data_IF_016813698671
#
_entry.id   IF_016813698671
#
_cell.length_a   1.000
_cell.length_b   1.000
_cell.length_c   1.000
_cell.angle_alpha   90.00
_cell.angle_beta   90.00
_cell.angle_gamma   90.00
#
_symmetry.space_group_name_H-M   'P 1'
#
loop_
_entity.id
_entity.type
_entity.pdbx_description
1 polymer ?
#
# COMPACT_ATOMS: atom_id res chain seq x y z
N UNK A 1 -7.79 6.86 -4.55
CA UNK A 1 -6.38 6.08 -3.60
C UNK A 1 -7.34 4.72 -2.50
N UNK A 2 -8.63 5.47 -2.28
CA UNK A 2 -10.06 4.27 -1.74
C UNK A 2 -9.87 3.05 -2.99
N UNK A 3 -10.45 3.42 -3.66
CA UNK A 3 -10.62 2.32 -4.85
C UNK A 3 -9.27 1.00 -5.11
N UNK A 4 -7.99 1.66 -5.00
CA UNK A 4 -6.73 1.10 -5.37
C UNK A 4 -6.64 0.32 -3.42
N UNK A 5 -6.58 1.02 -2.90
CA UNK A 5 -6.64 0.29 -1.47
C UNK A 5 -7.53 -1.13 -1.09
N UNK A 6 -8.97 -0.89 -1.65
CA UNK A 6 -10.34 -1.59 -1.30
C UNK A 6 -10.12 -2.93 -2.24
N UNK A 7 -9.60 -2.71 -3.68
CA UNK A 7 -9.15 -3.35 -4.51
C UNK A 7 -7.40 -4.73 -4.13
N UNK A 8 -6.70 -3.97 -3.48
CA UNK A 8 -5.30 -4.69 -3.17
C UNK A 8 -6.12 -5.50 -2.04
N UNK A 9 -6.57 -4.86 -0.65
CA UNK A 9 -7.10 -5.90 0.48
C UNK A 9 -8.03 -7.16 -0.16
N UNK A 10 -8.48 -6.93 -1.41
CA UNK A 10 -9.71 -8.13 -1.59
C UNK A 10 -9.00 -8.77 -2.45
N UNK A 11 -7.81 -8.55 -2.99
CA UNK A 11 -6.40 -9.52 -3.31
C UNK A 11 -5.21 -10.34 -2.33
N UNK A 12 -5.01 -9.64 -1.48
CA UNK A 12 -4.34 -9.88 -0.29
C UNK A 12 -5.20 -10.98 0.27
N UNK A 13 -6.59 -11.10 0.54
CA UNK A 13 -7.77 -11.77 1.02
C UNK A 13 -7.72 -13.22 0.41
N UNK A 14 -8.59 -12.84 -0.97
CA UNK A 14 -8.24 -14.23 -1.47
C UNK A 14 -6.73 -14.91 -2.01
N UNK A 15 -5.81 -14.37 -1.83
CA UNK A 15 -4.09 -15.08 -1.51
C UNK A 15 -4.52 -15.71 -1.05
N UNK A 16 -4.58 -14.81 1.00
CA UNK A 16 -4.54 -15.71 2.01
C UNK A 16 -6.56 -17.19 1.61
N UNK A 17 -6.99 -16.81 1.36
CA UNK A 17 -7.83 -17.79 1.43
C UNK A 17 -7.68 -18.73 0.55
N UNK A 18 -6.89 -19.02 -0.80
CA UNK A 18 -6.24 -19.63 -1.21
C UNK A 18 -6.91 -19.71 -2.97
N UNK A 19 -8.28 -18.65 -3.21
CA UNK A 19 -9.18 -18.71 -4.36
C UNK A 19 -8.06 -18.42 -5.86
N UNK A 20 -6.96 -17.97 -5.34
CA UNK A 20 -5.41 -18.26 -6.58
C UNK A 20 -4.42 -18.69 -6.09
N UNK A 21 -3.81 -19.58 -7.01
CA UNK A 21 -2.46 -19.92 -6.57
C UNK A 21 -1.22 -19.17 -6.89
N UNK A 22 -0.77 -18.52 -5.34
CA UNK A 22 0.44 -17.76 -5.50
C UNK A 22 1.95 -18.24 -5.68
N UNK A 23 1.83 -18.81 -6.88
CA UNK A 23 3.50 -19.32 -6.93
C UNK A 23 4.44 -18.21 -6.65
N UNK A 24 5.98 -18.91 -6.68
CA UNK A 24 6.81 -18.35 -6.24
C UNK A 24 7.05 -17.38 -7.20
N UNK A 25 7.21 -17.79 -8.12
CA UNK A 25 7.65 -16.74 -9.35
C UNK A 25 6.56 -15.71 -9.46
N UNK A 26 5.19 -15.94 -9.29
CA UNK A 26 4.33 -14.82 -9.44
C UNK A 26 3.94 -14.02 -8.10
N UNK A 27 4.44 -14.64 -6.46
CA UNK A 27 4.47 -13.81 -5.56
C UNK A 27 5.22 -13.09 -5.57
N UNK A 28 6.63 -13.73 -5.83
CA UNK A 28 8.25 -12.52 -5.86
C UNK A 28 7.72 -11.12 -6.94
N UNK A 29 6.92 -11.02 -7.77
CA UNK A 29 6.57 -10.45 -8.99
C UNK A 29 5.85 -9.20 -7.84
N UNK A 30 4.69 -10.12 -7.37
CA UNK A 30 3.67 -8.70 -6.52
C UNK A 30 4.46 -8.23 -5.41
N UNK A 31 5.61 -8.93 -4.49
CA UNK A 31 6.46 -8.00 -3.50
C UNK A 31 7.09 -6.79 -3.98
N UNK A 32 8.05 -7.69 -4.48
CA UNK A 32 8.67 -6.78 -5.72
C UNK A 32 7.56 -5.36 -6.10
N UNK A 33 6.81 -5.42 -6.78
CA UNK A 33 5.82 -4.03 -6.91
C UNK A 33 4.95 -3.53 -5.24
N UNK A 34 5.48 -4.19 -4.57
CA UNK A 34 4.45 -3.66 -2.89
C UNK A 34 6.06 -2.85 -2.65
N UNK A 35 6.90 -3.41 -2.32
CA UNK A 35 8.32 -2.81 -1.97
C UNK A 35 8.75 -1.43 -2.88
N UNK A 36 8.42 -1.79 -4.47
CA UNK A 36 8.66 -0.69 -5.05
C UNK A 36 7.71 0.98 -5.30
N UNK A 37 6.35 0.61 -4.40
CA UNK A 37 5.64 1.60 -4.26
C UNK A 37 5.38 2.11 -2.79
N UNK A 38 6.13 1.05 -1.72
CA UNK A 38 6.88 1.32 -0.72
C UNK A 38 8.01 2.33 -0.46
N UNK A 39 9.22 2.25 -1.00
CA UNK A 39 10.02 2.95 -1.60
C UNK A 39 9.63 4.05 -2.29
N UNK A 40 8.74 4.34 -3.01
CA UNK A 40 8.42 5.35 -3.28
C UNK A 40 7.45 6.48 -2.85
N UNK A 41 6.89 5.94 -2.15
CA UNK A 41 5.75 6.39 -0.98
C UNK A 41 7.15 7.07 0.20
N UNK A 42 8.20 6.40 0.74
CA UNK A 42 8.94 6.72 1.70
C UNK A 42 10.01 8.06 1.42
N UNK A 43 10.47 7.50 -0.20
CA UNK A 43 11.26 8.90 -0.73
C UNK A 43 10.03 9.96 -1.08
N UNK A 44 9.31 10.07 -1.32
CA UNK A 44 7.75 10.95 -1.40
C UNK A 44 7.70 11.62 0.02
N UNK A 45 7.86 11.22 1.68
CA UNK A 45 7.15 11.28 2.40
C UNK A 45 7.99 12.67 2.72
N UNK A 46 9.40 13.04 2.26
CA UNK A 46 9.75 14.39 2.37
C UNK A 46 9.20 15.67 1.83
N UNK A 47 8.84 15.52 0.33
CA UNK A 47 7.77 16.29 -0.78
C UNK A 47 6.82 16.44 0.34
N UNK A 48 5.93 15.10 0.53
CA UNK A 48 4.24 15.05 1.00
C UNK A 48 4.57 15.60 2.46
N UNK A 49 5.72 16.04 3.33
CA UNK A 49 5.79 16.85 4.85
C UNK A 49 5.84 18.43 4.17
N UNK A 50 6.63 18.82 3.26
CA UNK A 50 6.73 20.29 2.77
C UNK A 50 4.92 20.57 1.72
N UNK A 51 4.32 19.43 1.66
CA UNK A 51 2.40 20.43 1.38
C UNK A 51 1.31 19.81 2.27
N UNK A 52 2.31 19.48 3.38
CA UNK A 52 1.45 20.00 5.02
C UNK A 52 1.99 20.83 5.54
N UNK A 53 3.25 21.70 5.43
CA UNK A 53 3.29 23.06 5.53
C UNK A 53 2.47 24.02 5.25
N UNK A 54 2.22 25.25 5.96
CA UNK A 54 1.64 26.36 5.34
C UNK A 54 2.30 26.92 4.16
N UNK A 55 2.18 27.03 3.31
CA UNK A 55 1.98 27.57 1.72
C UNK A 55 2.65 29.11 1.93
N UNK A 56 4.06 29.77 1.87
CA UNK A 56 4.03 30.96 1.63
C UNK A 56 3.76 31.87 0.73
N UNK A 57 2.35 31.91 0.54
CA UNK A 57 1.64 32.86 -0.12
C UNK A 57 1.68 34.11 -0.58
N UNK A 58 2.76 34.65 0.21
CA UNK A 58 3.07 36.36 0.48
C UNK A 58 2.07 36.53 1.49
N UNK A 59 2.69 38.29 1.84
CA UNK A 59 1.68 38.58 3.14
C UNK A 59 0.45 39.46 2.88
N UNK A 60 -0.17 38.81 1.46
CA UNK A 60 -1.61 39.73 0.89
C UNK A 60 -2.64 38.94 1.98
N UNK A 61 -3.57 39.85 2.26
CA UNK A 61 -4.86 39.62 2.78
C UNK A 61 -5.63 37.72 2.83
N UNK A 62 -5.72 38.12 1.21
CA UNK A 62 -6.16 36.61 0.24
C UNK A 62 -5.02 35.64 0.88
N UNK A 63 -3.91 35.69 0.75
CA UNK A 63 -2.33 34.53 1.34
C UNK A 63 -2.83 33.86 2.49
N UNK A 64 -3.00 34.88 3.58
CA UNK A 64 -3.50 34.82 4.66
C UNK A 64 -4.20 33.40 4.85
N UNK A 65 -5.70 33.91 4.30
CA UNK A 65 -6.95 33.40 4.42
C UNK A 65 -6.42 31.92 3.78
N UNK A 66 -5.73 31.54 2.64
CA UNK A 66 -5.88 30.91 1.27
C UNK A 66 -4.81 29.68 1.95
N UNK A 67 -3.76 29.66 3.00
CA UNK A 67 -2.94 29.12 2.91
C UNK A 67 -3.12 28.05 4.31
N UNK A 68 -4.18 28.09 4.98
CA UNK A 68 -4.67 27.01 5.85
C UNK A 68 -5.53 26.48 5.96
N UNK A 69 -6.46 26.67 3.95
CA UNK A 69 -7.40 26.32 3.97
C UNK A 69 -6.65 25.09 2.92
N UNK A 70 -5.23 24.98 2.19
CA UNK A 70 -4.68 24.54 1.26
C UNK A 70 -3.97 23.52 2.48
N UNK A 71 -3.52 23.70 3.45
CA UNK A 71 -3.08 22.84 4.64
C UNK A 71 -4.23 21.67 4.89
N UNK A 72 -5.32 22.44 5.18
CA UNK A 72 -6.44 21.66 5.59
C UNK A 72 -7.24 20.55 4.46
N UNK A 73 -7.07 21.60 3.35
CA UNK A 73 -7.50 20.13 1.98
C UNK A 73 -6.49 19.05 2.04
N UNK A 74 -5.18 19.36 2.36
CA UNK A 74 -4.48 17.99 2.49
C UNK A 74 -4.14 17.02 3.55
N UNK A 75 -4.66 17.77 4.27
CA UNK A 75 -4.60 16.78 6.06
C UNK A 75 -6.25 16.17 6.66
N UNK A 76 -6.95 16.60 5.50
CA UNK A 76 -8.34 15.88 5.87
C UNK A 76 -7.99 14.70 6.12
N UNK A 77 -9.65 13.97 6.77
CA UNK A 77 -9.69 12.91 6.18
C UNK A 77 -9.92 12.13 5.09
N UNK A 78 -10.41 12.94 4.23
CA UNK A 78 -10.10 12.29 2.79
C UNK A 78 -8.79 13.22 1.92
N UNK A 79 -8.10 13.61 2.70
CA UNK A 79 -7.13 14.55 2.32
C UNK A 79 -6.29 13.71 1.98
N UNK A 80 -5.51 13.88 0.89
CA UNK A 80 -3.95 13.25 -0.66
C UNK A 80 -3.36 12.84 0.73
N UNK A 81 -2.73 13.23 1.65
CA UNK A 81 -1.98 12.69 2.73
C UNK A 81 -1.94 11.28 3.10
N UNK A 82 -3.42 11.64 3.74
CA UNK A 82 -4.45 11.04 4.72
C UNK A 82 -4.55 10.03 3.96
N UNK A 83 -4.98 9.71 2.92
CA UNK A 83 -5.15 8.33 1.75
C UNK A 83 -3.92 7.63 1.33
N UNK A 84 -2.96 8.47 1.92
CA UNK A 84 -1.59 8.13 1.02
C UNK A 84 -0.77 6.78 1.88
N UNK A 85 -1.30 7.58 3.73
CA UNK A 85 -0.75 6.70 4.36
C UNK A 85 -1.65 5.70 4.52
N UNK A 86 -2.76 5.35 4.51
CA UNK A 86 -4.04 4.61 4.48
C UNK A 86 -3.42 3.27 3.97
N UNK A 87 -3.06 3.91 2.21
CA UNK A 87 -2.99 2.82 1.11
C UNK A 87 -1.64 2.26 1.32
N UNK A 88 -0.54 3.29 2.35
CA UNK A 88 1.01 2.61 2.48
C UNK A 88 0.44 1.26 4.14
N UNK A 89 -0.15 1.45 4.41
CA UNK A 89 -0.59 0.59 5.85
C UNK A 89 -1.33 -0.94 5.17
N UNK A 90 -2.18 -0.20 3.66
CA UNK A 90 -2.78 -1.86 3.19
C UNK A 90 -1.30 -2.40 2.47
N UNK A 91 -0.69 -1.55 1.67
CA UNK A 91 0.38 -2.71 0.96
C UNK A 91 1.37 -3.38 2.37
N UNK A 92 0.84 -2.68 3.27
CA UNK A 92 2.32 -3.81 4.48
C UNK A 92 1.12 -5.02 4.90
N UNK A 93 -0.06 -4.63 4.94
CA UNK A 93 -0.99 -5.88 5.19
C UNK A 93 -1.18 -7.35 4.18
N UNK A 94 -0.87 -6.49 2.87
CA UNK A 94 -0.65 -7.13 1.93
C UNK A 94 0.58 -7.70 1.10
N UNK A 95 1.83 -7.28 1.41
CA UNK A 95 2.94 -7.89 1.87
C UNK A 95 3.19 -9.44 3.00
N UNK A 96 2.74 -8.83 4.21
CA UNK A 96 2.27 -10.36 4.67
C UNK A 96 1.43 -11.44 4.52
N UNK A 97 0.19 -10.93 3.78
CA UNK A 97 -0.77 -11.73 3.31
C UNK A 97 0.10 -12.48 2.21
N UNK A 98 0.74 -12.30 1.03
CA UNK A 98 1.24 -12.90 -0.12
C UNK A 98 1.81 -13.86 0.91
N UNK A 99 3.24 -13.45 1.87
CA UNK A 99 3.69 -14.27 2.18
C UNK A 99 3.42 -15.30 2.68
N UNK A 100 2.04 -15.48 3.69
CA UNK A 100 1.91 -16.18 4.30
C UNK A 100 1.23 -17.58 2.90
N UNK A 101 0.21 -16.79 1.34
CA UNK A 101 0.07 -17.86 0.97
C UNK A 101 0.95 -18.27 0.12
N UNK A 102 1.93 -17.83 -0.04
CA UNK A 102 3.22 -18.04 -1.09
C UNK A 102 3.71 -19.44 -0.02
N UNK A 103 3.86 -19.41 1.57
CA UNK A 103 4.00 -20.23 2.50
C UNK A 103 2.78 -21.78 2.67
N UNK A 104 2.05 -21.32 2.43
CA UNK A 104 0.76 -22.37 2.49
C UNK A 104 0.76 -22.92 0.58
N UNK A 105 0.80 -22.20 -0.23
CA UNK A 105 1.61 -22.92 -1.25
C UNK A 105 2.78 -24.04 -1.48
N UNK A 106 3.54 -23.65 -0.90
CA UNK A 106 5.02 -24.58 -0.69
C UNK A 106 4.68 -25.75 0.23
N UNK A 107 3.64 -25.66 1.26
CA UNK A 107 3.81 -26.55 2.26
C UNK A 107 2.55 -27.71 1.45
N UNK A 108 1.78 -26.95 0.40
CA UNK A 108 0.98 -27.85 -0.21
C UNK A 108 1.31 -28.46 -1.16
N UNK A 109 2.26 -27.75 -1.99
CA UNK A 109 3.32 -28.79 -3.14
C UNK A 109 4.40 -29.98 -2.47
N UNK A 110 4.78 -29.50 -1.15
CA UNK A 110 5.45 -30.37 -0.54
C UNK A 110 4.89 -31.73 -0.49
N UNK A 111 3.54 -31.48 0.66
CA UNK A 111 2.89 -32.34 1.27
C UNK A 111 2.29 -33.29 0.12
N UNK A 112 2.03 -32.85 -1.25
CA UNK A 112 1.89 -33.58 -2.42
C UNK A 112 3.09 -34.30 -3.01
N UNK A 113 4.34 -33.81 -3.12
CA UNK A 113 4.92 -34.58 -3.67
C UNK A 113 5.24 -35.68 -2.78
N UNK A 114 4.81 -35.56 -0.90
CA UNK A 114 5.45 -37.34 -0.22
C UNK A 114 4.35 -37.94 -0.18
N UNK A 115 3.31 -37.98 -0.91
CA UNK A 115 1.83 -38.85 -1.32
C UNK A 115 2.50 -39.24 -2.70
N UNK A 116 3.21 -38.88 -3.54
CA UNK A 116 3.55 -39.46 -4.51
C UNK A 116 4.63 -40.35 -4.53
N UNK A 117 5.23 -40.91 -3.56
CA UNK A 117 6.87 -41.52 -3.43
C UNK A 117 6.69 -42.61 -2.46
N UNK A 118 5.21 -43.00 -2.04
CA UNK A 118 4.52 -43.91 -1.32
C UNK A 118 3.85 -45.13 -1.60
#
# INVERSE_FOLDING_TARGET
>A
MDGMAKNMSKFSASARAGEFTVNQHGGDAILAAIRTMQDWYQASAHKLNQLAQEPKLGSSNNAKIMAPLLVQVATDHQGFLTQLEKFNDVLTEAEESIKIAMANYRNADDDAQGKFTT
#
